data_IF_452072462493
#
_entry.id   IF_452072462493
#
_cell.length_a   1.000
_cell.length_b   1.000
_cell.length_c   1.000
_cell.angle_alpha   90.00
_cell.angle_beta   90.00
_cell.angle_gamma   90.00
#
_symmetry.space_group_name_H-M   'P 1'
#
loop_
_entity.id
_entity.type
_entity.pdbx_description
1 polymer ?
#
# COMPACT_ATOMS: atom_id res chain seq x y z
N UNK A 1 -9.56 -6.61 -12.62
CA UNK A 1 -8.44 -5.71 -11.47
C UNK A 1 -7.68 -6.94 -10.78
N UNK A 2 -6.28 -6.74 -11.51
CA UNK A 2 -5.64 -7.44 -10.03
C UNK A 2 -5.90 -7.23 -8.90
N UNK A 3 -5.79 -7.88 -8.04
CA UNK A 3 -5.31 -8.04 -6.48
C UNK A 3 -4.34 -6.40 -5.80
N UNK A 4 -3.24 -6.38 -6.93
CA UNK A 4 -2.17 -5.17 -6.46
C UNK A 4 -3.21 -4.15 -6.83
N UNK A 5 -3.88 -4.24 -8.33
CA UNK A 5 -4.69 -3.05 -8.64
C UNK A 5 -5.31 -2.36 -7.55
N UNK A 6 -6.00 -3.04 -6.42
CA UNK A 6 -7.11 -3.09 -5.92
C UNK A 6 -6.67 -2.77 -4.67
N UNK A 7 -5.42 -3.35 -4.17
CA UNK A 7 -4.68 -2.47 -2.91
C UNK A 7 -3.95 -1.44 -3.23
N UNK A 8 -3.68 -0.67 -4.14
CA UNK A 8 -3.34 0.53 -4.98
C UNK A 8 -4.20 1.47 -4.62
N UNK A 9 -5.78 1.10 -5.03
CA UNK A 9 -6.70 1.98 -5.34
C UNK A 9 -7.38 2.18 -4.01
N UNK A 10 -7.27 1.20 -3.02
CA UNK A 10 -7.54 1.36 -1.45
C UNK A 10 -6.53 2.23 -0.83
N UNK A 11 -5.08 1.96 -1.19
CA UNK A 11 -4.05 2.94 -0.67
C UNK A 11 -4.51 4.49 -1.11
N UNK A 12 -4.14 4.91 -2.60
CA UNK A 12 -5.09 6.54 -2.70
C UNK A 12 -5.87 6.94 -2.57
N UNK A 13 -7.50 5.91 -2.31
CA UNK A 13 -8.81 6.51 -1.43
C UNK A 13 -8.17 6.99 0.09
N UNK A 14 -7.23 6.00 1.06
CA UNK A 14 -6.63 6.67 1.94
C UNK A 14 -6.01 8.15 2.06
N UNK A 15 -5.42 7.80 0.95
CA UNK A 15 -4.17 8.90 1.00
C UNK A 15 -5.01 9.93 0.86
N UNK A 16 -6.02 9.97 -0.39
CA UNK A 16 -7.48 11.26 -0.28
C UNK A 16 -7.96 11.80 0.82
N UNK A 17 -8.31 10.71 2.06
CA UNK A 17 -8.92 10.73 2.95
C UNK A 17 -8.06 11.31 4.01
N UNK A 18 -7.24 11.41 4.20
CA UNK A 18 -5.79 11.89 5.16
C UNK A 18 -5.69 13.54 4.74
N UNK A 19 -5.68 13.53 3.49
CA UNK A 19 -5.65 15.19 2.74
C UNK A 19 -6.87 16.19 3.36
N UNK A 20 -8.25 15.41 2.89
CA UNK A 20 -8.78 16.03 3.27
C UNK A 20 -8.92 16.39 4.81
N UNK A 21 -8.50 15.19 5.06
CA UNK A 21 -8.82 15.45 7.10
C UNK A 21 -7.84 16.47 7.63
N UNK A 22 -6.62 16.62 6.52
CA UNK A 22 -6.02 17.74 7.22
C UNK A 22 -6.37 19.08 6.39
N UNK A 23 -6.67 19.31 5.29
CA UNK A 23 -7.10 20.79 4.94
C UNK A 23 -8.76 21.09 5.76
N UNK A 24 -8.87 20.38 6.93
CA UNK A 24 -9.82 20.59 8.17
C UNK A 24 -8.99 21.15 9.00
N UNK A 25 -7.81 20.79 9.73
CA UNK A 25 -6.92 21.15 10.37
C UNK A 25 -6.49 22.82 10.04
N UNK A 26 -6.22 22.79 8.70
CA UNK A 26 -6.13 24.00 8.54
C UNK A 26 -7.08 25.00 8.35
N UNK A 27 -8.42 24.52 8.00
CA UNK A 27 -9.62 25.26 8.38
C UNK A 27 -10.19 25.46 9.64
N UNK A 28 -9.52 24.67 10.43
CA UNK A 28 -9.83 25.44 11.95
C UNK A 28 -8.62 26.51 12.30
N UNK A 29 -7.70 26.19 11.88
CA UNK A 29 -6.34 26.83 11.89
C UNK A 29 -7.17 28.23 11.81
N UNK A 30 -7.48 28.72 10.56
CA UNK A 30 -8.06 29.92 10.55
C UNK A 30 -9.03 30.19 10.64
N UNK A 31 -9.97 29.41 11.46
CA UNK A 31 -11.06 29.55 12.48
C UNK A 31 -10.54 30.53 13.41
N UNK A 32 -9.73 29.27 14.07
CA UNK A 32 -9.01 30.12 15.72
C UNK A 32 -8.53 31.82 15.65
N UNK A 33 -7.74 31.70 14.42
CA UNK A 33 -7.24 32.60 13.88
C UNK A 33 -7.84 33.99 13.38
N UNK A 34 -9.36 33.81 13.27
CA UNK A 34 -10.38 34.90 12.67
C UNK A 34 -11.08 34.92 13.86
N UNK A 35 -10.82 34.51 15.18
CA UNK A 35 -11.48 34.72 16.35
C UNK A 35 -12.92 33.56 16.61
N UNK A 36 -13.62 33.02 15.40
CA UNK A 36 -14.10 32.37 15.42
C UNK A 36 -14.77 31.49 16.31
N UNK A 37 -13.94 30.79 16.70
CA UNK A 37 -13.89 29.66 18.09
C UNK A 37 -12.45 29.94 18.83
N UNK A 38 -12.76 29.11 19.99
CA UNK A 38 -11.45 29.26 20.97
C UNK A 38 -10.89 28.23 21.09
N UNK A 39 -9.45 28.70 21.32
CA UNK A 39 -8.25 28.08 21.23
C UNK A 39 -8.38 26.59 22.19
N UNK A 40 -9.40 26.71 23.65
CA UNK A 40 -9.90 25.10 24.00
C UNK A 40 -11.02 24.39 22.79
N UNK A 41 -11.72 24.79 21.93
CA UNK A 41 -12.65 24.20 21.03
C UNK A 41 -11.83 23.85 19.66
N UNK A 42 -10.30 24.97 19.29
CA UNK A 42 -9.43 24.04 18.11
C UNK A 42 -8.88 23.25 18.56
N UNK A 43 -8.20 22.98 20.02
CA UNK A 43 -7.57 21.69 20.58
C UNK A 43 -8.22 20.51 20.56
N UNK A 44 -9.79 20.43 20.81
CA UNK A 44 -10.66 19.73 20.99
C UNK A 44 -10.95 18.76 19.33
N UNK A 45 -10.89 19.93 18.88
CA UNK A 45 -11.53 19.34 17.17
C UNK A 45 -10.25 19.37 16.42
N UNK A 46 -8.74 19.84 17.07
CA UNK A 46 -8.16 18.92 16.48
C UNK A 46 -7.53 17.96 16.83
N UNK A 47 -7.36 17.54 17.99
CA UNK A 47 -6.88 16.28 18.48
C UNK A 47 -8.07 14.94 17.73
N UNK A 48 -9.55 15.05 17.85
CA UNK A 48 -10.59 14.40 16.92
C UNK A 48 -9.90 13.95 15.81
N UNK A 49 -9.63 15.14 14.80
CA UNK A 49 -9.10 15.04 13.58
C UNK A 49 -7.86 14.10 13.63
N UNK A 50 -6.86 14.90 14.26
CA UNK A 50 -5.10 14.04 14.03
C UNK A 50 -5.65 12.30 14.92
N UNK A 51 -6.74 12.03 15.88
CA UNK A 51 -7.27 10.73 16.04
C UNK A 51 -7.65 9.87 14.74
N UNK A 52 -8.41 10.71 13.98
CA UNK A 52 -8.63 10.16 12.94
C UNK A 52 -7.74 9.97 11.91
N UNK A 53 -6.79 10.94 11.42
CA UNK A 53 -5.72 10.38 10.57
C UNK A 53 -4.50 9.61 11.33
N UNK A 54 -4.51 9.51 12.10
CA UNK A 54 -3.67 8.12 12.86
C UNK A 54 -4.25 6.99 12.65
N UNK A 55 -5.28 6.50 12.83
CA UNK A 55 -6.50 5.70 12.02
C UNK A 55 -5.74 5.23 10.89
N UNK A 56 -6.30 6.11 9.91
CA UNK A 56 -6.12 6.59 8.58
C UNK A 56 -4.43 5.87 8.26
N UNK A 57 -3.54 6.39 8.86
CA UNK A 57 -2.21 6.05 8.51
C UNK A 57 -2.00 4.67 8.80
N UNK A 58 -2.29 4.19 10.30
CA UNK A 58 -2.19 3.11 10.38
C UNK A 58 -2.64 1.77 9.25
N UNK A 59 -3.90 1.74 9.22
CA UNK A 59 -5.04 1.21 8.10
C UNK A 59 -4.28 1.28 6.72
N UNK A 60 -3.01 2.28 6.32
CA UNK A 60 -2.67 3.04 5.28
C UNK A 60 -1.25 1.60 5.33
N UNK A 61 -0.87 1.91 6.50
CA UNK A 61 0.50 1.28 6.53
C UNK A 61 0.43 -0.70 6.55
N UNK A 62 -0.68 -1.15 7.16
CA UNK A 62 -1.44 -2.39 6.64
C UNK A 62 -1.38 -2.73 5.08
N UNK A 63 -2.33 -2.16 4.70
CA UNK A 63 -2.60 -1.90 3.03
C UNK A 63 -0.53 -2.20 2.50
N UNK A 64 -0.61 -0.91 2.82
CA UNK A 64 1.31 -1.48 2.01
C UNK A 64 1.86 -2.00 1.95
N UNK A 65 2.21 -3.15 3.98
CA UNK A 65 2.39 -4.41 3.74
C UNK A 65 1.70 -5.63 3.04
N UNK A 66 0.68 -5.70 2.66
CA UNK A 66 -0.06 -6.49 1.80
C UNK A 66 0.18 -6.35 0.21
N UNK A 67 0.55 -4.78 0.41
CA UNK A 67 1.18 -5.07 -1.34
C UNK A 67 2.64 -5.16 -1.72
N UNK A 68 3.19 -5.44 -0.21
CA UNK A 68 5.01 -5.57 -0.42
C UNK A 68 4.88 -6.86 -0.67
N UNK A 69 3.71 -7.89 0.40
CA UNK A 69 4.19 -9.24 0.64
C UNK A 69 3.59 -9.67 -0.95
N UNK A 70 2.55 -8.86 -1.41
CA UNK A 70 2.09 -9.84 -2.68
C UNK A 70 3.31 -9.78 -3.90
N UNK A 71 3.69 -8.51 -4.24
CA UNK A 71 5.00 -8.09 -5.05
C UNK A 71 5.93 -9.41 -4.90
N UNK A 72 6.19 -9.70 -3.84
CA UNK A 72 7.09 -10.70 -3.63
C UNK A 72 6.74 -12.42 -4.25
N UNK A 73 5.87 -12.29 -3.38
CA UNK A 73 4.69 -14.04 -4.12
C UNK A 73 4.82 -13.57 -5.66
N UNK A 74 4.43 -12.75 -6.58
CA UNK A 74 4.98 -12.91 -7.65
C UNK A 74 5.98 -12.94 -7.97
N UNK A 75 7.27 -12.41 -7.54
CA UNK A 75 8.75 -12.73 -7.90
C UNK A 75 9.16 -13.68 -7.58
N UNK A 76 8.64 -14.94 -6.56
CA UNK A 76 8.80 -16.11 -6.26
C UNK A 76 7.91 -16.55 -7.33
N UNK A 77 6.79 -16.71 -7.44
CA UNK A 77 6.29 -17.51 -8.78
C UNK A 77 6.94 -17.43 -10.03
N UNK A 78 7.91 -16.54 -10.33
CA UNK A 78 7.94 -15.96 -11.63
C UNK A 78 9.62 -16.75 -11.30
N UNK A 79 10.41 -16.87 -10.61
CA UNK A 79 11.37 -17.19 -10.42
C UNK A 79 11.31 -18.67 -10.37
N UNK A 80 10.14 -19.73 -9.56
CA UNK A 80 9.80 -20.94 -9.46
C UNK A 80 9.40 -21.25 -11.29
N UNK A 81 8.57 -20.64 -11.98
CA UNK A 81 8.69 -20.96 -13.41
C UNK A 81 9.56 -21.53 -14.00
N UNK A 82 10.70 -19.96 -13.72
CA UNK A 82 11.58 -20.05 -14.53
C UNK A 82 13.23 -21.34 -14.48
N UNK A 83 13.20 -21.41 -13.26
CA UNK A 83 13.81 -23.01 -12.74
C UNK A 83 13.55 -24.12 -13.23
N UNK A 84 12.00 -24.32 -13.38
CA UNK A 84 11.09 -25.44 -14.04
C UNK A 84 11.30 -25.41 -15.34
N UNK A 85 11.17 -24.13 -16.14
CA UNK A 85 11.54 -24.40 -17.22
C UNK A 85 13.18 -24.75 -17.67
N UNK A 86 14.40 -24.43 -16.91
CA UNK A 86 15.66 -24.47 -17.30
C UNK A 86 15.90 -26.26 -16.63
N UNK A 87 15.15 -26.54 -15.55
CA UNK A 87 15.16 -27.62 -15.01
C UNK A 87 14.76 -28.96 -16.48
N UNK A 88 13.55 -28.30 -16.94
CA UNK A 88 12.94 -29.25 -17.81
C UNK A 88 13.92 -29.12 -19.68
N UNK A 89 14.29 -28.37 -19.82
CA UNK A 89 15.72 -27.87 -20.50
C UNK A 89 16.75 -29.15 -20.59
N UNK A 90 17.70 -28.87 -19.36
CA UNK A 90 18.47 -29.70 -19.35
C UNK A 90 18.10 -31.13 -19.10
N UNK A 91 16.92 -31.71 -18.49
CA UNK A 91 16.27 -33.01 -18.89
C UNK A 91 16.09 -33.27 -20.45
N UNK A 92 15.85 -32.45 -21.10
CA UNK A 92 15.46 -32.48 -22.68
C UNK A 92 17.08 -32.75 -23.29
N UNK A 93 17.89 -31.96 -22.81
CA UNK A 93 19.21 -31.91 -23.73
C UNK A 93 20.26 -33.40 -23.26
N UNK A 94 20.07 -33.47 -21.73
CA UNK A 94 20.18 -35.05 -21.19
C UNK A 94 20.16 -35.98 -22.00
N UNK A 95 18.69 -36.07 -22.77
CA UNK A 95 18.04 -36.97 -23.14
C UNK A 95 18.53 -37.20 -24.49
N UNK A 96 18.60 -36.11 -25.14
CA UNK A 96 19.20 -36.05 -26.48
C UNK A 96 20.59 -36.34 -26.93
N UNK A 97 21.08 -35.84 -26.12
CA UNK A 97 22.74 -36.55 -26.29
C UNK A 97 22.92 -37.98 -25.50
N UNK A 98 22.26 -38.33 -25.03
CA UNK A 98 22.42 -40.24 -24.37
C UNK A 98 21.18 -41.06 -25.76
N UNK A 99 21.18 -40.45 -26.97
CA UNK A 99 20.42 -40.96 -28.08
C UNK A 99 21.73 -40.25 -29.45
N UNK A 100 22.57 -39.80 -29.01
CA UNK A 100 23.16 -39.13 -29.98
C UNK A 100 24.65 -40.62 -29.71
N UNK A 101 25.10 -41.02 -28.60
CA UNK A 101 25.89 -41.69 -28.57
C UNK A 101 25.52 -43.59 -28.39
#
# INVERSE_FOLDING_TARGET
MSFEKRLEKAIEKKEKEIEKEKQRITLLQSKLDSGKITRAEFNIKRKRIEEKIRALDSRMRVLQGGLTREKRHQEELVEKKQKEKEEKMKKKEKKNKRKEE
#
